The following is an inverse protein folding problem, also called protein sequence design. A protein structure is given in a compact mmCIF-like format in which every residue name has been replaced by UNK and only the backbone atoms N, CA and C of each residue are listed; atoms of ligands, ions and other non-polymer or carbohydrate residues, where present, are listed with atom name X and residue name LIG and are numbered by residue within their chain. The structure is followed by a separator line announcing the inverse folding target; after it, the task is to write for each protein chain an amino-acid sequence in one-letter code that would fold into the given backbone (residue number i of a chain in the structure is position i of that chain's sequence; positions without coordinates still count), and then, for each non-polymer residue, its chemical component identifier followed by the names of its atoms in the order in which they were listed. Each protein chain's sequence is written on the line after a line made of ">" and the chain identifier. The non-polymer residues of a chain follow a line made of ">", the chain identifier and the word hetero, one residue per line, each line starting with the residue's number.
data_IF_005099970752
#
_entry.id   IF_005099970752
#
_cell.length_a   1.000
_cell.length_b   1.000
_cell.length_c   1.000
_cell.angle_alpha   90.00
_cell.angle_beta   90.00
_cell.angle_gamma   90.00
#
_symmetry.space_group_name_H-M   'P 1'
#
loop_
_entity.id
_entity.type
_entity.pdbx_description
1 polymer ?
#
# COMPACT_ATOMS: atom_id res chain seq x y z
N UNK A 1 20.38 -13.27 -25.21
CA UNK A 1 18.91 -14.62 -25.66
C UNK A 1 18.06 -14.33 -24.88
N UNK A 2 17.13 -14.72 -24.88
CA UNK A 2 15.96 -15.47 -24.59
C UNK A 2 15.90 -15.26 -23.25
N UNK A 3 17.23 -16.79 -22.91
CA UNK A 3 17.22 -17.62 -21.81
C UNK A 3 18.43 -16.93 -20.85
N UNK A 4 18.56 -15.67 -21.06
CA UNK A 4 19.47 -14.53 -20.30
C UNK A 4 19.13 -14.29 -19.10
N UNK A 5 20.22 -15.28 -18.18
CA UNK A 5 19.12 -15.37 -16.71
C UNK A 5 18.68 -16.35 -15.77
N UNK A 6 18.18 -17.82 -16.94
CA UNK A 6 17.79 -18.81 -15.97
C UNK A 6 19.23 -19.50 -15.56
N UNK A 7 18.50 -20.13 -15.10
CA UNK A 7 19.65 -21.73 -14.49
C UNK A 7 20.17 -22.68 -15.43
N UNK A 8 21.02 -22.48 -15.54
CA UNK A 8 22.01 -23.56 -16.46
C UNK A 8 21.84 -24.63 -16.76
N UNK A 9 21.45 -25.28 -15.17
CA UNK A 9 21.50 -26.69 -15.18
C UNK A 9 19.87 -27.53 -15.29
N UNK A 10 19.14 -26.59 -15.81
CA UNK A 10 17.86 -26.50 -16.63
C UNK A 10 17.78 -27.98 -17.58
N UNK A 11 18.28 -29.01 -17.14
CA UNK A 11 18.75 -29.83 -18.41
C UNK A 11 17.35 -30.73 -19.00
N UNK A 12 16.89 -30.94 -18.44
CA UNK A 12 15.59 -31.95 -18.39
C UNK A 12 14.14 -31.41 -18.11
N UNK A 13 13.14 -30.90 -18.68
CA UNK A 13 11.65 -30.42 -18.74
C UNK A 13 11.03 -31.96 -18.84
N UNK A 14 10.02 -32.79 -17.72
CA UNK A 14 8.97 -33.22 -18.00
C UNK A 14 8.17 -32.74 -19.02
N UNK A 15 7.44 -32.66 -20.14
CA UNK A 15 5.87 -31.77 -19.70
C UNK A 15 5.10 -32.90 -19.52
N UNK A 16 4.34 -32.55 -18.71
CA UNK A 16 2.77 -33.46 -18.15
C UNK A 16 2.11 -32.44 -18.16
N UNK A 17 1.07 -33.39 -18.16
CA UNK A 17 -0.49 -32.49 -18.55
C UNK A 17 -1.02 -31.35 -17.82
N UNK A 18 -0.39 -31.18 -16.25
CA UNK A 18 -0.66 -30.34 -15.58
C UNK A 18 -0.21 -29.23 -15.93
N UNK A 19 1.44 -29.01 -16.81
CA UNK A 19 2.37 -28.31 -16.97
C UNK A 19 1.79 -28.08 -18.16
N UNK A 20 0.90 -28.59 -19.18
CA UNK A 20 0.44 -27.66 -20.39
C UNK A 20 -0.87 -27.24 -19.95
N UNK A 21 -1.54 -27.61 -18.75
CA UNK A 21 -3.25 -26.95 -18.16
C UNK A 21 -2.33 -25.42 -17.89
N UNK A 22 -1.69 -25.36 -17.25
CA UNK A 22 -0.58 -24.11 -16.27
C UNK A 22 -0.42 -22.99 -17.78
N UNK A 23 0.26 -23.44 -18.54
CA UNK A 23 0.51 -23.25 -19.54
C UNK A 23 -0.69 -22.56 -20.55
N UNK A 24 -1.54 -23.38 -21.01
CA UNK A 24 -2.69 -22.91 -21.48
C UNK A 24 -4.00 -21.73 -20.67
N UNK A 25 -3.91 -21.55 -19.46
CA UNK A 25 -4.42 -20.97 -18.49
C UNK A 25 -3.76 -19.45 -18.70
N UNK A 26 -2.00 -19.61 -18.60
CA UNK A 26 -1.13 -18.47 -18.87
C UNK A 26 -1.52 -17.82 -20.30
N UNK A 27 -1.63 -18.53 -21.20
CA UNK A 27 -1.74 -18.02 -22.99
C UNK A 27 -2.86 -17.54 -22.97
N UNK A 28 -4.02 -18.17 -22.09
CA UNK A 28 -4.97 -17.45 -22.02
C UNK A 28 -5.45 -15.88 -21.50
N UNK A 29 -4.77 -15.84 -20.18
CA UNK A 29 -4.11 -14.22 -19.29
C UNK A 29 -3.50 -13.87 -20.23
N UNK A 30 -2.75 -13.95 -20.88
CA UNK A 30 -1.69 -13.15 -21.65
C UNK A 30 -2.64 -12.16 -23.12
N UNK A 31 -3.97 -13.08 -23.42
CA UNK A 31 -4.52 -12.79 -24.72
C UNK A 31 -5.41 -12.31 -24.16
N UNK A 32 -5.77 -11.87 -22.82
CA UNK A 32 -6.85 -10.99 -22.27
C UNK A 32 -5.98 -10.13 -21.84
N UNK A 33 -6.13 -9.32 -22.93
CA UNK A 33 -5.27 -7.66 -22.91
C UNK A 33 -6.14 -6.72 -21.73
N UNK A 34 -4.75 -5.86 -20.99
CA UNK A 34 -5.45 -5.26 -19.73
C UNK A 34 -7.34 -5.04 -20.12
N UNK A 35 -8.14 -6.02 -18.81
CA UNK A 35 -9.77 -5.49 -19.01
C UNK A 35 -9.50 -4.18 -18.14
N UNK A 36 -10.23 -2.96 -18.36
CA UNK A 36 -10.95 -1.61 -18.01
C UNK A 36 -10.31 -1.77 -16.44
N UNK A 37 -9.68 -1.99 -15.59
CA UNK A 37 -9.25 -2.23 -14.43
C UNK A 37 -8.75 -1.17 -13.58
N UNK A 38 -9.45 0.13 -13.11
CA UNK A 38 -9.48 0.98 -12.03
C UNK A 38 -8.95 2.88 -13.05
N UNK A 39 -9.95 3.47 -12.77
CA UNK A 39 -9.83 4.51 -12.81
C UNK A 39 -8.75 5.76 -12.11
N UNK A 40 -7.58 5.40 -12.94
CA UNK A 40 -6.83 6.31 -11.52
C UNK A 40 -4.86 6.10 -11.90
N UNK A 41 -5.09 5.93 -13.06
CA UNK A 41 -3.59 6.04 -13.65
C UNK A 41 -3.69 5.80 -14.94
N UNK A 42 -3.46 7.08 -15.66
CA UNK A 42 -3.88 7.12 -17.05
C UNK A 42 -2.08 6.59 -17.62
N UNK A 43 -1.85 5.78 -19.10
CA UNK A 43 -1.06 4.88 -19.32
C UNK A 43 -0.20 5.97 -19.58
N UNK A 44 0.77 5.71 -19.05
CA UNK A 44 2.27 6.64 -19.47
C UNK A 44 2.41 6.94 -21.09
N UNK A 45 2.30 8.41 -21.56
CA UNK A 45 2.49 8.14 -23.31
C UNK A 45 3.79 8.02 -23.79
N UNK A 46 3.81 6.80 -24.49
CA UNK A 46 5.13 6.53 -24.67
C UNK A 46 5.15 5.13 -24.70
N UNK A 47 4.81 4.31 -24.17
CA UNK A 47 4.87 2.48 -24.21
C UNK A 47 4.41 1.94 -25.71
N UNK A 48 5.13 1.78 -26.30
CA UNK A 48 5.06 1.15 -28.04
C UNK A 48 4.61 0.10 -27.47
N UNK A 49 3.18 0.04 -28.67
CA UNK A 49 3.02 -1.38 -29.08
C UNK A 49 3.69 -2.27 -28.85
N UNK A 50 3.40 -3.66 -28.44
CA UNK A 50 4.42 -4.80 -28.55
C UNK A 50 5.34 -5.46 -27.42
N UNK A 51 4.83 -5.01 -26.11
CA UNK A 51 5.80 -6.05 -24.97
C UNK A 51 4.63 -6.10 -23.81
N UNK A 52 3.92 -7.44 -23.84
CA UNK A 52 3.52 -7.41 -22.94
C UNK A 52 4.57 -7.95 -21.96
N UNK A 53 4.58 -7.32 -20.56
CA UNK A 53 5.45 -7.75 -19.17
C UNK A 53 4.89 -8.84 -18.14
N UNK A 54 4.98 -10.41 -18.08
CA UNK A 54 5.00 -11.16 -17.74
C UNK A 54 5.54 -11.36 -16.15
N UNK A 55 4.79 -11.31 -14.87
CA UNK A 55 5.13 -11.42 -13.81
C UNK A 55 4.65 -12.33 -12.98
N UNK A 56 5.73 -13.42 -12.55
CA UNK A 56 5.39 -14.49 -11.83
C UNK A 56 5.49 -14.23 -10.46
N UNK A 57 4.92 -13.96 -9.36
CA UNK A 57 5.15 -14.58 -8.36
C UNK A 57 5.15 -15.57 -7.95
N UNK A 58 6.66 -16.26 -7.17
CA UNK A 58 6.24 -18.04 -6.94
C UNK A 58 7.66 -17.33 -5.83
N UNK A 59 6.96 -18.94 -4.70
CA UNK A 59 8.50 -19.12 -3.91
C UNK A 59 9.38 -19.81 -4.21
N UNK A 60 10.55 -19.56 -3.55
CA UNK A 60 11.86 -20.30 -3.68
C UNK A 60 12.33 -21.50 -3.52
N UNK A 61 10.37 -22.22 -3.65
CA UNK A 61 10.27 -23.76 -4.43
C UNK A 61 10.05 -23.78 -5.44
N UNK A 62 8.99 -23.04 -5.64
CA UNK A 62 8.52 -23.29 -7.54
C UNK A 62 9.33 -22.66 -8.10
N UNK A 63 10.36 -21.91 -7.95
CA UNK A 63 11.20 -20.78 -9.15
C UNK A 63 11.53 -22.20 -10.30
N UNK A 64 11.97 -22.91 -9.78
CA UNK A 64 12.94 -23.72 -10.88
C UNK A 64 11.40 -24.65 -11.77
N UNK A 65 10.54 -24.34 -11.15
CA UNK A 65 9.15 -25.03 -11.67
C UNK A 65 9.32 -24.04 -13.27
N UNK A 66 8.64 -22.99 -12.70
CA UNK A 66 7.99 -21.71 -13.01
C UNK A 66 9.24 -21.77 -14.10
N UNK A 67 10.73 -21.49 -14.50
CA UNK A 67 11.60 -21.51 -15.24
C UNK A 67 11.41 -22.31 -16.48
N UNK A 68 11.39 -23.55 -15.92
CA UNK A 68 10.74 -24.57 -17.08
C UNK A 68 9.46 -24.00 -18.01
N UNK A 69 8.35 -23.65 -17.22
CA UNK A 69 7.19 -23.43 -18.10
C UNK A 69 7.28 -21.91 -18.66
N UNK A 70 8.28 -21.03 -18.57
CA UNK A 70 8.84 -19.88 -19.19
C UNK A 70 9.47 -20.38 -20.32
N UNK A 71 10.52 -21.59 -20.13
CA UNK A 71 11.29 -22.37 -21.40
C UNK A 71 10.30 -22.66 -22.14
N UNK A 72 9.28 -23.51 -22.00
CA UNK A 72 8.27 -24.37 -22.58
C UNK A 72 7.41 -23.66 -23.71
N UNK A 73 6.68 -22.36 -23.06
CA UNK A 73 5.95 -21.44 -23.27
C UNK A 73 6.80 -21.26 -24.55
N UNK A 74 7.85 -20.33 -24.21
CA UNK A 74 8.70 -20.00 -25.76
C UNK A 74 8.82 -20.97 -26.60
N UNK A 75 9.07 -22.15 -26.73
CA UNK A 75 9.09 -23.33 -27.24
C UNK A 75 8.24 -23.78 -28.26
N UNK A 76 6.62 -23.59 -27.64
CA UNK A 76 5.51 -23.76 -28.29
C UNK A 76 4.50 -22.58 -28.79
N UNK A 77 4.67 -21.31 -28.26
CA UNK A 77 4.37 -20.07 -28.49
C UNK A 77 5.14 -19.08 -29.38
N UNK A 78 5.12 -18.94 -30.62
CA UNK A 78 5.98 -17.61 -30.90
C UNK A 78 5.45 -16.46 -30.42
N UNK A 79 4.00 -16.30 -30.25
CA UNK A 79 3.60 -15.32 -29.31
C UNK A 79 4.11 -14.83 -28.09
N UNK A 80 4.71 -15.75 -27.28
CA UNK A 80 5.00 -16.03 -26.32
C UNK A 80 5.61 -14.65 -25.35
N UNK A 81 5.30 -14.06 -24.61
CA UNK A 81 6.02 -12.64 -23.99
C UNK A 81 7.57 -12.49 -23.94
N UNK A 82 8.13 -11.85 -24.72
CA UNK A 82 9.57 -11.82 -24.49
C UNK A 82 10.14 -11.57 -23.33
N UNK A 83 9.08 -10.60 -22.67
CA UNK A 83 9.78 -9.95 -21.01
C UNK A 83 8.69 -10.59 -20.05
N UNK A 84 9.72 -12.10 -19.40
CA UNK A 84 8.90 -13.06 -18.31
C UNK A 84 9.94 -12.92 -16.95
N UNK A 85 9.28 -12.27 -15.97
CA UNK A 85 10.25 -11.65 -14.72
C UNK A 85 9.68 -13.06 -13.47
N UNK A 86 10.68 -13.07 -12.65
CA UNK A 86 10.05 -13.55 -11.29
C UNK A 86 10.01 -12.63 -10.20
N UNK A 87 8.69 -12.43 -9.74
CA UNK A 87 9.23 -11.87 -8.21
C UNK A 87 9.46 -13.00 -7.18
N UNK A 88 10.06 -12.95 -6.25
CA UNK A 88 10.31 -14.75 -5.22
C UNK A 88 9.67 -13.66 -4.28
N UNK A 89 9.20 -14.39 -3.53
CA UNK A 89 8.36 -14.34 -2.42
C UNK A 89 9.03 -15.39 -1.40
N UNK A 90 9.29 -14.55 0.00
CA UNK A 90 10.15 -15.77 1.02
C UNK A 90 9.08 -16.60 1.76
N UNK A 91 9.33 -17.32 2.54
CA UNK A 91 8.41 -18.05 3.46
C UNK A 91 7.63 -17.36 4.00
N UNK A 92 6.40 -17.74 4.83
CA UNK A 92 5.35 -17.26 5.89
C UNK A 92 5.85 -18.20 7.34
N UNK A 93 6.37 -18.24 8.21
CA UNK A 93 6.01 -19.18 9.06
C UNK A 93 5.44 -18.40 10.36
N UNK A 94 4.58 -18.97 11.14
CA UNK A 94 4.05 -18.24 12.19
C UNK A 94 5.04 -19.57 13.86
N UNK A 95 5.27 -18.17 14.37
CA UNK A 95 5.51 -18.53 15.48
C UNK A 95 5.07 -19.20 16.55
N UNK A 96 4.65 -20.43 17.07
CA UNK A 96 3.92 -20.96 18.15
C UNK A 96 2.52 -21.40 18.03
N UNK A 97 2.53 -21.78 16.42
CA UNK A 97 1.10 -22.40 15.71
C UNK A 97 1.49 -23.98 15.79
N UNK A 98 0.41 -24.63 15.65
CA UNK A 98 0.61 -25.70 15.08
C UNK A 98 0.76 -25.66 13.20
N UNK A 99 1.13 -26.56 12.85
CA UNK A 99 2.11 -26.84 11.25
C UNK A 99 1.09 -26.71 10.33
N UNK A 100 -0.23 -25.61 10.34
CA UNK A 100 -0.92 -25.59 9.13
C UNK A 100 -1.82 -24.68 9.59
N UNK A 101 -1.09 -23.35 9.87
CA UNK A 101 -2.50 -22.01 9.69
C UNK A 101 -2.86 -21.59 8.68
N UNK A 102 -3.84 -21.75 8.18
CA UNK A 102 -4.50 -21.42 7.10
C UNK A 102 -4.69 -19.47 7.06
N UNK A 103 -4.83 -19.16 5.46
CA UNK A 103 -5.05 -17.76 5.86
C UNK A 103 -6.22 -16.77 6.02
N UNK A 104 -7.59 -17.75 6.11
CA UNK A 104 -8.61 -17.43 6.51
C UNK A 104 -8.81 -17.25 8.27
N UNK A 105 -8.33 -18.61 8.62
CA UNK A 105 -7.78 -18.34 10.21
C UNK A 105 -7.03 -17.16 11.08
N UNK A 106 -6.09 -17.36 9.92
CA UNK A 106 -4.93 -15.61 10.75
C UNK A 106 -5.78 -14.72 10.29
N UNK A 107 -6.71 -14.50 8.96
CA UNK A 107 -7.64 -13.32 9.10
C UNK A 107 -8.14 -13.04 10.00
N UNK A 108 -8.91 -14.14 10.73
CA UNK A 108 -10.14 -13.97 11.38
C UNK A 108 -9.47 -13.96 12.91
N UNK A 109 -8.43 -14.25 13.17
CA UNK A 109 -7.44 -14.37 14.36
C UNK A 109 -6.77 -12.63 14.54
N UNK A 110 -6.75 -11.88 13.25
CA UNK A 110 -6.20 -10.58 13.16
C UNK A 110 -7.46 -9.47 13.22
N UNK A 111 -8.46 -10.26 12.72
CA UNK A 111 -9.66 -9.56 12.74
C UNK A 111 -9.96 -9.13 14.64
N UNK A 112 -9.84 -10.01 14.92
CA UNK A 112 -10.97 -10.48 16.70
C UNK A 112 -9.86 -9.72 17.54
N UNK A 113 -8.67 -9.54 17.11
CA UNK A 113 -7.50 -8.77 17.87
C UNK A 113 -7.63 -7.43 17.73
N UNK A 114 -7.94 -6.95 16.70
CA UNK A 114 -8.78 -5.39 15.88
C UNK A 114 -9.94 -5.08 16.98
N UNK A 115 -10.53 -5.94 16.77
CA UNK A 115 -12.20 -5.72 17.87
C UNK A 115 -11.78 -5.52 18.94
N UNK A 116 -10.85 -6.51 19.70
CA UNK A 116 -10.67 -6.59 21.07
C UNK A 116 -9.53 -5.30 21.63
N UNK A 117 -9.14 -4.52 20.51
CA UNK A 117 -8.15 -3.56 21.10
C UNK A 117 -8.65 -2.14 20.84
N UNK A 118 -9.86 -2.56 19.87
CA UNK A 118 -10.79 -1.50 19.93
C UNK A 118 -11.68 -1.23 21.21
N UNK A 119 -12.48 -2.56 21.52
CA UNK A 119 -13.02 -2.35 22.42
C UNK A 119 -12.32 -2.04 24.04
N UNK A 120 -11.09 -1.90 23.86
CA UNK A 120 -10.56 -1.24 25.02
C UNK A 120 -10.46 0.11 25.19
N UNK A 121 -10.54 0.79 23.93
CA UNK A 121 -10.49 2.31 23.68
C UNK A 121 -11.78 3.05 23.52
N UNK A 122 -12.91 2.23 23.14
CA UNK A 122 -14.47 2.87 22.99
C UNK A 122 -15.41 2.20 24.12
N UNK A 123 -16.13 2.48 24.54
CA UNK A 123 -17.08 2.01 25.19
C UNK A 123 -18.01 0.65 25.14
N UNK A 124 -18.07 -0.42 25.80
CA UNK A 124 -18.07 -1.53 25.57
C UNK A 124 -19.56 -2.07 23.81
N UNK A 125 -19.72 -1.07 24.17
CA UNK A 125 -20.98 -1.64 22.97
C UNK A 125 -20.64 -1.25 21.29
N UNK A 126 -19.93 -1.04 21.21
CA UNK A 126 -19.05 -0.35 19.52
C UNK A 126 -18.72 -2.02 19.09
N UNK A 127 -18.76 -2.53 19.77
CA UNK A 127 -18.00 -4.34 19.14
C UNK A 127 -19.48 -4.90 18.82
N UNK A 128 -20.49 -4.56 18.76
CA UNK A 128 -21.75 -4.66 17.79
C UNK A 128 -22.61 -4.03 17.14
N UNK A 129 -22.21 -3.07 16.96
CA UNK A 129 -22.73 -1.92 15.76
C UNK A 129 -22.43 -2.57 14.01
N UNK A 130 -23.29 -2.37 13.64
CA UNK A 130 -22.80 -2.96 12.30
C UNK A 130 -21.97 -1.99 11.52
N UNK A 131 -22.33 -0.37 11.87
CA UNK A 131 -21.39 0.72 11.03
C UNK A 131 -20.27 0.48 11.32
N UNK A 132 -19.51 -0.46 12.49
CA UNK A 132 -18.07 -1.16 13.22
C UNK A 132 -17.88 -1.93 12.06
N UNK A 133 -18.44 -2.85 11.68
CA UNK A 133 -18.06 -4.06 11.69
C UNK A 133 -17.36 -4.07 10.25
N UNK A 134 -17.27 -3.08 9.59
CA UNK A 134 -16.43 -2.76 8.18
C UNK A 134 -15.07 -1.90 8.47
N UNK A 135 -15.14 -0.86 9.56
CA UNK A 135 -14.01 -0.65 10.04
C UNK A 135 -13.42 -1.58 10.42
N UNK A 136 -13.37 -2.79 11.54
CA UNK A 136 -12.83 -3.67 11.96
C UNK A 136 -12.34 -4.40 10.16
N UNK A 137 -12.77 -4.34 9.58
CA UNK A 137 -12.43 -5.81 8.84
C UNK A 137 -11.25 -4.45 8.18
N UNK A 138 -11.15 -2.94 7.52
CA UNK A 138 -10.40 -2.33 6.96
C UNK A 138 -9.23 -2.29 7.96
N UNK A 139 -9.60 -2.25 9.12
CA UNK A 139 -8.32 -2.08 10.60
C UNK A 139 -7.00 -3.63 9.88
N UNK A 140 -8.09 -4.83 10.42
CA UNK A 140 -7.55 -6.13 10.06
C UNK A 140 -6.71 -6.02 8.34
N UNK A 141 -7.26 -5.97 7.82
CA UNK A 141 -6.66 -5.94 6.25
C UNK A 141 -5.10 -5.23 6.20
N UNK A 142 -5.40 -3.82 6.86
CA UNK A 142 -4.34 -2.83 7.28
C UNK A 142 -3.32 -3.45 7.74
N UNK A 143 -3.97 -4.36 9.19
CA UNK A 143 -2.31 -4.81 9.77
C UNK A 143 -1.98 -5.90 9.22
N UNK A 144 -3.02 -7.08 8.51
CA UNK A 144 -2.26 -8.38 7.53
C UNK A 144 -1.11 -7.58 6.36
N UNK A 145 -1.72 -6.45 5.79
CA UNK A 145 -0.95 -6.25 4.55
C UNK A 145 0.26 -5.53 5.08
N UNK A 146 0.38 -4.43 6.20
CA UNK A 146 1.29 -3.71 6.70
C UNK A 146 2.52 -5.05 7.29
N UNK A 147 1.92 -5.96 8.02
CA UNK A 147 3.15 -6.81 8.72
C UNK A 147 3.32 -8.01 7.24
N UNK A 148 2.63 -7.98 6.14
CA UNK A 148 3.51 -8.87 5.18
C UNK A 148 4.15 -8.11 4.23
N UNK A 149 3.86 -6.92 4.03
CA UNK A 149 4.68 -5.97 3.09
C UNK A 149 5.31 -5.18 3.54
N UNK A 150 6.00 -4.88 4.96
CA UNK A 150 6.71 -4.05 5.41
C UNK A 150 7.93 -5.09 5.56
N UNK A 151 8.19 -6.13 4.78
CA UNK A 151 9.48 -6.23 4.86
C UNK A 151 9.53 -6.64 3.23
N UNK A 152 11.09 -6.68 2.85
CA UNK A 152 11.10 -7.52 2.01
C UNK A 152 10.95 -8.49 1.14
N UNK A 153 10.42 -8.90 -0.39
CA UNK A 153 9.38 -9.87 -0.72
C UNK A 153 10.12 -11.46 -0.39
N UNK A 154 11.54 -10.98 -0.94
CA UNK A 154 12.46 -11.95 -0.51
C UNK A 154 12.75 -13.02 0.60
N UNK A 155 12.44 -12.18 1.91
CA UNK A 155 13.00 -12.26 3.06
C UNK A 155 11.71 -13.39 3.60
N UNK A 156 12.12 -14.54 5.08
CA UNK A 156 11.45 -14.76 5.42
C UNK A 156 10.66 -14.14 6.25
N UNK A 157 9.47 -14.20 6.33
CA UNK A 157 8.07 -13.55 7.19
C UNK A 157 8.19 -14.35 8.70
N UNK A 158 8.15 -14.05 9.83
CA UNK A 158 7.53 -14.72 10.90
C UNK A 158 6.49 -13.99 11.58
N UNK A 159 5.38 -14.59 11.45
CA UNK A 159 4.07 -13.78 12.16
C UNK A 159 4.30 -14.23 13.81
N UNK A 160 3.80 -13.15 14.05
CA UNK A 160 3.96 -13.03 15.72
C UNK A 160 2.15 -13.09 16.06
N UNK A 161 1.73 -14.58 16.49
CA UNK A 161 0.37 -14.60 16.92
C UNK A 161 -0.09 -14.30 18.23
N UNK A 162 1.08 -14.19 19.10
CA UNK A 162 0.74 -14.16 20.40
C UNK A 162 0.95 -12.43 20.47
N UNK A 163 1.65 -11.56 19.92
CA UNK A 163 1.37 -10.10 20.41
C UNK A 163 -0.30 -9.34 19.75
N UNK A 164 -0.46 -8.60 21.12
CA UNK A 164 -1.95 -7.87 20.61
C UNK A 164 -1.38 -7.16 19.91
N UNK A 165 -2.11 -7.04 18.57
CA UNK A 165 -2.53 -5.80 17.86
C UNK A 165 -2.48 -4.18 18.71
N UNK A 166 -1.19 -4.05 19.10
CA UNK A 166 -1.06 -2.36 19.88
C UNK A 166 -1.63 -1.32 18.81
N UNK A 167 -2.65 -1.30 19.31
CA UNK A 167 -3.43 0.06 18.81
C UNK A 167 -2.44 1.29 19.46
N UNK A 168 -1.70 1.28 20.22
CA UNK A 168 -0.49 2.36 20.44
C UNK A 168 0.96 2.25 19.60
N UNK A 169 1.05 1.11 19.03
CA UNK A 169 2.36 0.87 17.78
C UNK A 169 2.22 1.94 17.09
N UNK A 170 3.55 3.15 17.48
CA UNK A 170 3.22 4.33 15.96
C UNK A 170 4.22 3.57 14.71
N UNK A 171 4.07 1.87 14.21
CA UNK A 171 4.92 1.15 13.33
C UNK A 171 3.67 0.31 12.73
N UNK A 172 2.53 0.29 13.16
CA UNK A 172 1.54 -0.99 12.27
C UNK A 172 0.48 0.06 11.32
N UNK A 173 -0.10 -0.69 10.36
CA UNK A 173 -0.96 0.21 9.43
C UNK A 173 -2.09 0.09 10.24
N UNK A 174 -2.67 -0.13 11.57
CA UNK A 174 -3.77 0.66 12.21
C UNK A 174 -3.35 2.04 12.11
N UNK A 175 -2.23 2.40 13.11
CA UNK A 175 -1.74 3.35 13.12
C UNK A 175 -1.51 4.72 12.20
N UNK A 176 -1.12 4.25 10.75
CA UNK A 176 -1.47 5.12 9.63
C UNK A 176 -3.36 4.93 9.23
N UNK A 177 -4.00 4.01 9.51
CA UNK A 177 -6.06 4.27 9.60
C UNK A 177 -6.24 5.23 10.00
N UNK A 178 -5.67 4.87 11.15
CA UNK A 178 -6.38 6.25 12.96
C UNK A 178 -5.81 7.98 12.09
N UNK A 179 -4.39 7.89 11.60
CA UNK A 179 -4.12 9.45 11.08
C UNK A 179 -4.88 10.14 9.77
N UNK A 180 -5.35 8.74 9.12
CA UNK A 180 -6.57 9.14 7.79
C UNK A 180 -7.95 9.88 8.30
N UNK A 181 -8.38 8.86 9.11
CA UNK A 181 -9.50 9.24 10.06
C UNK A 181 -9.42 11.00 10.86
N UNK A 182 -8.52 10.78 10.99
CA UNK A 182 -7.92 12.13 12.07
C UNK A 182 -8.32 13.06 11.30
N UNK A 183 -7.39 13.10 9.70
CA UNK A 183 -7.42 13.88 8.61
C UNK A 183 -9.01 14.28 8.38
N UNK A 184 -9.64 12.89 8.00
CA UNK A 184 -11.16 13.32 7.72
C UNK A 184 -11.91 14.04 8.49
N UNK A 185 -12.06 13.63 9.26
CA UNK A 185 -12.50 14.68 10.74
C UNK A 185 -11.95 16.08 10.75
N UNK A 186 -10.58 16.30 10.78
CA UNK A 186 -10.16 17.62 10.61
C UNK A 186 -11.18 18.50 9.54
N UNK A 187 -10.89 17.77 8.83
CA UNK A 187 -11.80 18.53 7.09
C UNK A 187 -13.23 18.60 6.69
N UNK A 188 -13.94 17.56 7.84
CA UNK A 188 -15.14 17.62 8.54
C UNK A 188 -15.77 18.76 9.35
N UNK A 189 -14.87 18.91 10.63
CA UNK A 189 -14.59 19.96 11.49
C UNK A 189 -14.54 21.14 10.75
N UNK A 190 -14.21 21.70 9.33
CA UNK A 190 -13.86 22.49 8.86
C UNK A 190 -14.98 23.09 8.25
N UNK A 191 -15.35 21.95 7.17
CA UNK A 191 -16.83 22.21 6.59
C UNK A 191 -17.61 22.26 7.27
N UNK A 192 -18.21 21.82 8.25
CA UNK A 192 -19.33 22.18 9.68
C UNK A 192 -19.11 23.36 9.81
N UNK A 193 -17.99 23.95 10.44
CA UNK A 193 -17.74 25.51 10.60
C UNK A 193 -17.39 26.21 9.81
N UNK A 194 -17.83 25.89 8.19
CA UNK A 194 -17.96 26.79 7.27
C UNK A 194 -19.47 27.16 7.04
N UNK A 195 -20.26 25.53 7.14
CA UNK A 195 -21.88 25.45 7.04
C UNK A 195 -22.25 26.34 8.05
N UNK A 196 -22.24 26.74 9.13
CA UNK A 196 -22.04 27.48 10.82
C UNK A 196 -21.71 28.78 10.53
N UNK A 197 -21.39 29.08 9.86
CA UNK A 197 -20.70 30.47 9.48
C UNK A 197 -19.51 30.97 10.39
N UNK A 198 -18.83 29.91 10.92
CA UNK A 198 -18.26 30.28 11.83
C UNK A 198 -16.01 30.63 10.78
N UNK A 199 -16.46 30.01 10.01
CA UNK A 199 -14.76 29.96 9.21
C UNK A 199 -15.60 30.90 7.81
N UNK A 200 -14.75 31.30 7.36
CA UNK A 200 -14.89 31.46 5.70
C UNK A 200 -14.53 30.06 5.29
N UNK A 201 -15.29 30.01 4.03
CA UNK A 201 -15.18 29.42 2.72
C UNK A 201 -13.46 29.63 2.08
N UNK A 202 -13.36 28.48 1.42
CA UNK A 202 -12.13 28.32 1.01
C UNK A 202 -11.34 28.63 0.05
N UNK A 203 -10.46 29.59 0.50
CA UNK A 203 -9.99 30.66 -0.82
C UNK A 203 -9.03 29.61 -1.80
N UNK A 204 -8.81 30.59 -2.61
CA UNK A 204 -8.66 30.48 -4.25
C UNK A 204 -6.76 29.98 -3.21
N UNK A 205 -5.83 29.05 -3.95
CA UNK A 205 -5.01 28.63 -3.74
C UNK A 205 -4.00 29.56 -3.78
N UNK A 206 -4.13 29.71 -5.41
CA UNK A 206 -3.13 31.08 -5.51
C UNK A 206 -2.98 32.51 -4.74
N UNK A 207 -4.60 32.11 -3.67
CA UNK A 207 -4.30 33.80 -2.83
C UNK A 207 -3.78 33.24 -1.43
N UNK A 208 -3.64 32.06 -1.23
CA UNK A 208 -2.73 31.60 0.06
C UNK A 208 -1.34 32.25 0.38
N UNK A 209 -1.02 32.81 1.38
CA UNK A 209 0.22 33.12 1.87
C UNK A 209 0.65 32.10 2.30
N UNK A 210 1.75 31.79 1.88
CA UNK A 210 2.65 30.22 2.63
C UNK A 210 3.57 30.50 3.32
N UNK A 211 3.87 32.27 3.43
CA UNK A 211 4.91 32.31 4.24
C UNK A 211 4.74 32.84 5.88
N UNK A 212 3.11 32.00 6.04
CA UNK A 212 2.37 31.96 7.21
C UNK A 212 2.99 30.74 8.20
N UNK A 213 3.68 29.63 7.12
CA UNK A 213 3.93 28.21 7.54
C UNK A 213 5.47 28.69 8.25
N UNK A 214 5.62 28.64 9.63
CA UNK A 214 7.16 28.83 10.37
C UNK A 214 7.33 27.62 11.24
N UNK A 215 6.31 26.70 11.74
CA UNK A 215 6.62 25.70 12.43
C UNK A 215 7.55 24.02 11.70
N UNK A 216 8.57 23.96 12.55
CA UNK A 216 9.16 22.98 11.71
C UNK A 216 8.56 21.71 11.51
N UNK A 217 7.48 21.54 11.98
CA UNK A 217 6.73 20.31 11.57
C UNK A 217 5.85 20.45 10.13
N UNK A 218 5.73 21.86 9.65
CA UNK A 218 5.07 22.26 8.55
C UNK A 218 6.21 21.69 7.23
N UNK A 219 7.53 22.46 7.85
CA UNK A 219 8.29 21.58 7.02
C UNK A 219 8.46 20.63 6.36
N UNK A 220 8.78 19.80 7.93
CA UNK A 220 9.11 17.99 7.56
C UNK A 220 8.00 17.79 6.72
N UNK A 221 6.49 18.24 7.41
CA UNK A 221 5.36 17.42 6.32
C UNK A 221 5.80 18.01 4.56
N UNK A 222 6.56 18.64 4.25
CA UNK A 222 6.18 19.31 3.21
C UNK A 222 7.52 18.48 2.22
N UNK A 223 9.02 18.50 2.93
CA UNK A 223 10.17 18.25 2.52
C UNK A 223 10.05 17.02 2.67
N UNK A 224 9.59 15.94 3.64
CA UNK A 224 10.30 14.69 3.82
C UNK A 224 8.83 13.75 3.41
N UNK A 225 7.92 14.35 2.87
CA UNK A 225 6.37 13.86 2.72
C UNK A 225 6.03 13.86 1.64
N UNK A 226 5.51 15.10 1.05
CA UNK A 226 4.63 15.95 -0.10
C UNK A 226 5.88 15.66 -1.14
N UNK A 227 7.00 16.33 -0.97
CA UNK A 227 7.80 16.50 -2.30
C UNK A 227 8.24 15.45 -2.57
N UNK A 228 8.65 14.34 -1.89
CA UNK A 228 9.66 13.02 -2.18
C UNK A 228 8.27 11.81 -2.86
N UNK A 229 7.11 12.43 -2.66
CA UNK A 229 6.02 10.86 -2.50
C UNK A 229 6.26 10.69 -4.05
N UNK A 230 6.36 11.54 -5.45
CA UNK A 230 6.42 10.96 -6.63
C UNK A 230 7.78 10.29 -6.96
N UNK A 231 8.65 10.73 -6.32
CA UNK A 231 10.01 10.03 -6.53
C UNK A 231 10.14 8.24 -5.97
N UNK A 232 10.02 8.48 -4.82
CA UNK A 232 9.21 7.36 -4.49
C UNK A 232 7.96 6.35 -4.27
N UNK A 233 6.80 6.66 -5.60
CA UNK A 233 6.22 5.77 -6.24
C UNK A 233 7.14 5.63 -7.34
N UNK A 234 8.03 6.37 -8.49
CA UNK A 234 8.15 6.18 -9.43
C UNK A 234 9.44 4.77 -8.98
N UNK A 235 10.00 4.85 -7.64
CA UNK A 235 10.56 4.38 -7.91
C UNK A 235 10.17 2.47 -7.06
N UNK A 236 9.19 2.58 -6.32
CA UNK A 236 8.26 0.98 -6.10
C UNK A 236 7.35 0.62 -7.11
N UNK A 237 7.15 1.73 -7.96
CA UNK A 237 6.22 1.16 -9.39
C UNK A 237 6.84 0.43 -10.11
N UNK A 238 7.91 1.20 -10.53
CA UNK A 238 9.15 0.39 -11.11
C UNK A 238 9.65 -0.71 -10.17
N UNK A 239 9.12 -1.81 -11.62
CA UNK A 239 9.58 -3.46 -10.99
C UNK A 239 11.08 -2.99 -11.63
N UNK A 240 11.93 -3.07 -10.87
CA UNK A 240 13.14 -2.57 -11.29
C UNK A 240 13.84 -3.80 -11.73
N UNK A 241 14.31 -3.40 -13.34
CA UNK A 241 14.77 -4.30 -14.47
C UNK A 241 13.93 -5.32 -15.03
N UNK A 242 12.40 -4.38 -15.29
CA UNK A 242 11.32 -4.65 -16.02
C UNK A 242 12.25 -5.01 -17.36
N UNK A 243 12.95 -4.12 -17.96
CA UNK A 243 13.90 -3.68 -18.68
C UNK A 243 15.33 -4.31 -18.93
N UNK A 244 15.75 -4.56 -17.56
CA UNK A 244 17.34 -5.46 -17.55
C UNK A 244 17.39 -6.76 -17.85
N UNK A 245 18.24 -7.15 -17.91
CA UNK A 245 19.12 -8.34 -18.35
C UNK A 245 18.95 -9.23 -17.06
N UNK A 246 18.60 -10.65 -16.97
CA UNK A 246 18.00 -11.02 -16.21
C UNK A 246 16.62 -12.00 -15.81
N UNK A 247 16.49 -12.54 -14.76
CA UNK A 247 14.77 -12.93 -14.62
C UNK A 247 14.22 -12.52 -13.56
N UNK A 248 15.06 -12.19 -12.61
CA UNK A 248 14.51 -11.55 -11.01
C UNK A 248 14.22 -10.19 -11.44
N UNK A 249 12.87 -9.68 -10.46
CA UNK A 249 12.58 -8.54 -10.36
C UNK A 249 11.81 -8.18 -8.85
N UNK A 250 11.84 -6.71 -8.26
CA UNK A 250 11.66 -6.54 -6.65
C UNK A 250 10.44 -5.79 -6.62
N UNK A 251 9.83 -6.02 -5.82
CA UNK A 251 8.91 -5.17 -5.68
C UNK A 251 9.21 -4.67 -4.00
N UNK A 252 9.15 -3.27 -4.44
CA UNK A 252 9.97 -2.77 -2.92
C UNK A 252 8.32 -2.00 -2.37
N UNK A 253 7.98 -2.43 -1.37
CA UNK A 253 6.59 -2.49 -0.83
C UNK A 253 6.85 -2.01 0.38
N UNK A 254 8.06 -2.54 1.18
CA UNK A 254 8.24 -1.97 2.10
C UNK A 254 8.83 -0.41 2.67
N UNK A 255 8.89 0.12 1.44
CA UNK A 255 9.29 1.23 1.11
C UNK A 255 8.48 2.38 1.49
N UNK A 256 7.10 1.82 0.76
CA UNK A 256 6.20 2.55 0.60
C UNK A 256 5.40 2.20 2.60
N UNK A 257 5.67 0.98 2.83
CA UNK A 257 4.91 0.94 4.16
C UNK A 257 6.28 1.58 5.48
N UNK A 258 7.26 2.08 5.24
CA UNK A 258 8.04 2.67 5.71
C UNK A 258 7.45 4.01 5.86
N UNK A 259 7.32 4.88 4.99
CA UNK A 259 7.32 5.64 4.47
C UNK A 259 5.94 6.64 4.94
N UNK A 260 4.70 5.28 4.82
CA UNK A 260 3.11 5.71 5.63
C UNK A 260 3.75 5.50 7.15
N UNK A 261 4.33 5.02 7.13
CA UNK A 261 4.57 4.52 8.69
C UNK A 261 5.37 6.40 9.51
N UNK A 262 6.92 6.76 8.43
CA UNK A 262 7.09 8.18 8.99
C UNK A 262 5.79 9.23 8.79
N UNK A 263 5.53 9.14 7.66
CA UNK A 263 4.34 10.61 7.68
C UNK A 263 3.25 9.86 8.41
N UNK A 264 3.13 9.23 9.39
CA UNK A 264 1.76 9.70 9.92
C UNK A 264 2.89 9.37 11.37
N UNK A 265 4.04 9.17 11.76
CA UNK A 265 4.39 9.91 12.57
C UNK A 265 5.00 11.31 13.08
N UNK A 266 5.11 11.74 11.59
CA UNK A 266 5.23 13.44 11.77
C UNK A 266 4.52 14.00 11.63
N UNK A 267 3.38 13.25 10.92
CA UNK A 267 1.79 14.57 11.50
C UNK A 267 1.03 13.88 12.69
N UNK A 268 1.07 13.36 13.48
CA UNK A 268 1.02 12.98 14.96
C UNK A 268 1.19 13.89 15.82
N UNK A 269 2.58 13.83 15.15
CA UNK A 269 3.32 14.62 15.82
C UNK A 269 3.32 16.30 16.21
N UNK A 270 3.28 16.87 14.74
CA UNK A 270 2.45 18.11 14.45
C UNK A 270 0.95 18.15 14.93
N UNK A 271 0.11 17.56 14.87
CA UNK A 271 -1.28 17.75 14.71
C UNK A 271 -1.45 18.05 16.30
N UNK A 272 -1.11 17.13 17.22
CA UNK A 272 -1.22 17.43 18.40
C UNK A 272 -0.02 18.90 18.64
N UNK A 273 0.59 19.67 18.14
CA UNK A 273 1.17 20.82 19.17
C UNK A 273 1.01 21.94 18.31
N UNK A 274 -0.11 21.56 16.65
CA UNK A 274 -0.24 22.58 16.64
C UNK A 274 -1.60 22.62 16.10
N UNK A 275 -2.47 23.47 16.46
CA UNK A 275 -4.26 24.12 16.67
C UNK A 275 -4.18 24.43 14.98
N UNK A 276 -5.18 23.66 14.39
CA UNK A 276 -5.11 24.23 12.50
C UNK A 276 -6.40 24.10 12.67
N UNK A 277 -7.41 23.99 13.34
CA UNK A 277 -9.13 25.08 13.35
C UNK A 277 -8.94 25.25 15.01
N UNK A 278 -8.25 26.74 14.99
CA UNK A 278 -8.07 27.67 16.23
C UNK A 278 -9.63 28.74 16.18
N UNK A 279 -9.34 29.22 17.14
CA UNK A 279 -10.70 30.34 17.15
C UNK A 279 -10.67 31.22 15.94
N UNK A 280 -12.12 31.27 15.50
CA UNK A 280 -12.45 32.31 14.20
C UNK A 280 -12.29 33.46 14.47
N UNK A 281 -11.50 34.10 14.49
CA UNK A 281 -10.83 35.35 14.30
C UNK A 281 -9.69 35.45 12.79
N UNK A 282 -10.36 36.88 12.22
CA UNK A 282 -10.24 36.63 10.98
C UNK A 282 -8.48 37.11 10.36
N UNK A 283 -7.96 37.61 11.43
CA UNK A 283 -6.46 37.43 11.28
C UNK A 283 -5.75 36.05 11.37
N UNK A 284 -6.51 34.95 12.01
CA UNK A 284 -5.64 33.78 12.19
C UNK A 284 -6.21 32.87 10.80
N UNK A 285 -6.90 33.07 10.01
CA UNK A 285 -7.59 32.51 8.99
C UNK A 285 -6.69 32.23 7.75
N UNK A 286 -5.10 33.29 7.48
CA UNK A 286 -4.77 33.51 6.32
C UNK A 286 -3.71 31.75 6.91
N UNK A 287 -3.02 31.61 8.27
CA UNK A 287 -2.28 30.60 8.68
C UNK A 287 -2.99 29.28 8.91
N UNK A 288 -3.97 29.48 9.07
CA UNK A 288 -4.93 28.28 8.98
C UNK A 288 -5.43 27.51 7.67
N UNK A 289 -5.44 28.47 6.68
CA UNK A 289 -6.03 28.05 5.09
C UNK A 289 -4.57 27.77 4.80
N UNK A 290 -3.63 28.03 4.83
CA UNK A 290 -2.35 27.56 4.66
C UNK A 290 -2.00 26.42 5.46
N UNK A 291 -2.10 26.28 6.45
CA UNK A 291 -2.11 24.68 7.01
C UNK A 291 -3.14 23.84 6.34
N UNK A 292 -4.65 24.09 6.21
CA UNK A 292 -5.64 23.10 5.84
C UNK A 292 -4.91 22.96 4.05
N UNK A 293 -4.45 23.71 3.65
CA UNK A 293 -3.62 23.17 2.34
C UNK A 293 -2.35 22.33 2.56
N UNK A 294 -1.16 22.50 2.78
CA UNK A 294 -0.91 21.66 3.45
C UNK A 294 -1.08 20.18 4.03
N UNK A 295 -2.28 19.79 5.12
CA UNK A 295 -2.75 18.70 5.60
C UNK A 295 -3.62 18.16 4.29
N UNK A 296 -4.19 18.74 3.54
CA UNK A 296 -4.60 18.11 2.28
C UNK A 296 -3.75 17.23 1.78
N UNK A 297 -2.84 17.64 0.88
CA UNK A 297 -1.37 17.06 0.76
C UNK A 297 -1.48 16.08 0.75
N UNK A 298 -1.17 16.35 2.21
CA UNK A 298 -0.52 15.01 2.79
C UNK A 298 -1.85 14.02 3.08
N UNK A 299 -3.24 14.19 3.19
CA UNK A 299 -3.90 13.47 3.10
C UNK A 299 -3.95 12.53 1.59
N UNK A 300 -3.80 13.62 0.67
CA UNK A 300 -3.60 12.82 -0.71
C UNK A 300 -2.30 11.82 -1.06
N UNK A 301 -0.92 12.16 -0.15
CA UNK A 301 -0.27 11.19 -0.29
C UNK A 301 -0.58 10.15 0.20
N UNK A 302 -1.36 10.29 1.85
CA UNK A 302 -1.27 9.08 2.58
C UNK A 302 -2.57 7.96 1.59
N UNK A 303 -3.47 8.61 0.91
CA UNK A 303 -4.34 7.75 0.20
C UNK A 303 -4.49 7.19 -0.38
N UNK A 304 -2.97 7.56 -1.77
CA UNK A 304 -2.54 7.45 -2.56
C UNK A 304 -1.63 5.94 -2.37
N UNK A 305 -0.65 6.44 -1.17
CA UNK A 305 0.26 5.16 -0.98
C UNK A 305 -0.55 4.02 -0.28
N UNK A 306 -1.72 4.45 0.83
CA UNK A 306 -2.69 3.50 1.06
C UNK A 306 -2.75 2.62 -0.28
N UNK A 307 -3.73 3.63 -1.34
CA UNK A 307 -3.80 2.81 -2.54
C UNK A 307 -3.11 1.64 -3.51
N UNK A 308 -1.92 1.97 -3.14
CA UNK A 308 -0.89 0.98 -3.79
C UNK A 308 -0.40 -0.10 -3.00
N UNK A 309 -1.27 -0.41 -1.45
CA UNK A 309 -0.88 -1.29 -0.95
C UNK A 309 -2.48 -1.84 -0.97
N UNK A 310 -3.32 -1.21 -2.03
CA UNK A 310 -4.79 -2.00 -2.08
C UNK A 310 -5.72 -1.90 -0.76
N UNK A 311 -5.65 -1.06 -0.28
CA UNK A 311 -5.91 -0.58 1.31
C UNK A 311 -7.00 0.90 0.98
N UNK A 312 -8.26 0.97 1.20
CA UNK A 312 -9.07 2.21 1.32
C UNK A 312 -8.67 2.82 2.90
N UNK A 313 -8.64 4.47 2.86
CA UNK A 313 -7.91 5.18 3.56
C UNK A 313 -9.73 5.11 4.94
N UNK A 314 -9.22 5.47 6.08
CA UNK A 314 -10.29 5.19 7.05
C UNK A 314 -10.90 6.73 7.02
N UNK A 315 -12.01 7.25 6.77
CA UNK A 315 -12.78 8.24 7.25
C UNK A 315 -13.10 8.48 8.54
N UNK A 316 -13.25 7.53 9.43
CA UNK A 316 -13.76 7.82 10.94
C UNK A 316 -13.33 6.55 11.48
N UNK A 317 -12.76 7.08 12.77
CA UNK A 317 -12.70 6.02 14.20
C UNK A 317 -13.23 6.76 15.17
#
# INVERSE_FOLDING_TARGET
>A
GPAAGHDPHLDRCLVTEDLLSVLAELQAAAQLGPEDGSPGLAAAPGAGADSCLVVHVVSPEEESQQQKLDLLWWKLDEQAPLAQKHLVCGPVRAAGAPSTLTAPEYYELRLAQVRTASALKHSRDLAQDPAWTETFRVLAAATIKFEMLSKAPQSQLLLDLANSISTKGTKSGTFVMYNCARLATLFEGYQRGVEQGLYPTFPPVSSLDFSLLREEGEWLLLFNSVLPFPDLLSQTAALDGAQAPGLHVTARTEMVCKFLVQLSMDFSSYYNRVHILGEPRPHLFGQMFARLQLLRAVQEVLHKGLATLGLPPLSYI
#
